data_IF_147550922612
#
_entry.id   IF_147550922612
#
_cell.length_a   1.000
_cell.length_b   1.000
_cell.length_c   1.000
_cell.angle_alpha   90.00
_cell.angle_beta   90.00
_cell.angle_gamma   90.00
#
_symmetry.space_group_name_H-M   'P 1'
#
loop_
_entity.id
_entity.type
_entity.pdbx_description
1 polymer ?
#
# COMPACT_ATOMS: atom_id res chain seq x y z
N UNK A 1 13.41 -3.78 -21.69
CA UNK A 1 12.00 -3.67 -21.39
C UNK A 1 12.34 -3.82 -19.55
N UNK A 2 11.69 -2.77 -18.80
CA UNK A 2 11.40 -2.96 -17.70
C UNK A 2 11.41 -4.31 -17.34
N UNK A 3 11.61 -4.38 -15.82
CA UNK A 3 12.08 -5.59 -15.64
C UNK A 3 11.14 -5.96 -13.91
N UNK A 4 10.48 -6.59 -14.08
CA UNK A 4 10.15 -7.00 -12.95
C UNK A 4 10.94 -7.64 -11.51
N UNK A 5 10.74 -7.30 -10.38
CA UNK A 5 11.80 -7.09 -9.60
C UNK A 5 11.03 -7.77 -8.11
N UNK A 6 11.91 -8.70 -7.46
CA UNK A 6 11.43 -9.17 -5.98
C UNK A 6 12.46 -8.97 -5.41
N UNK A 7 12.18 -8.66 -4.02
CA UNK A 7 12.97 -8.49 -3.17
C UNK A 7 12.47 -8.91 -1.79
N UNK A 8 13.42 -9.91 -0.85
CA UNK A 8 13.07 -10.37 0.06
C UNK A 8 13.78 -9.30 1.37
N UNK A 9 12.39 -9.26 2.17
CA UNK A 9 12.92 -8.55 3.71
C UNK A 9 14.41 -9.14 3.98
N UNK A 10 14.36 -10.65 4.32
CA UNK A 10 15.36 -11.73 4.83
C UNK A 10 16.56 -11.05 4.04
N UNK A 11 16.32 -10.92 2.96
CA UNK A 11 17.93 -10.58 2.33
C UNK A 11 18.43 -9.08 2.59
N UNK A 12 17.83 -8.27 2.99
CA UNK A 12 17.67 -6.70 3.80
C UNK A 12 18.35 -6.63 5.08
N UNK A 13 19.59 -5.86 4.75
CA UNK A 13 20.15 -5.53 6.27
C UNK A 13 18.94 -3.98 7.07
N UNK A 14 18.92 -4.39 8.24
CA UNK A 14 18.36 -3.13 8.46
C UNK A 14 19.37 -1.80 8.53
N UNK A 15 18.37 -0.63 8.23
CA UNK A 15 19.22 0.18 7.81
C UNK A 15 19.90 1.06 8.95
N UNK A 16 20.40 2.22 8.74
CA UNK A 16 21.08 2.41 10.04
C UNK A 16 20.45 4.05 10.62
N UNK A 17 19.61 4.73 9.61
CA UNK A 17 18.45 5.55 9.78
C UNK A 17 17.32 5.09 8.91
N UNK A 18 16.16 5.78 9.22
CA UNK A 18 14.70 5.54 8.66
C UNK A 18 15.04 5.69 7.16
N UNK A 19 14.86 4.78 6.27
CA UNK A 19 15.45 4.98 4.97
C UNK A 19 14.05 5.51 4.21
N UNK A 20 13.02 5.91 4.30
CA UNK A 20 12.10 7.08 3.68
C UNK A 20 13.20 8.24 3.01
N UNK A 21 12.64 8.21 2.18
CA UNK A 21 13.08 9.58 1.46
C UNK A 21 12.45 11.08 2.29
N UNK A 22 10.98 11.08 2.84
CA UNK A 22 10.87 12.31 3.52
C UNK A 22 10.56 12.22 4.74
N UNK A 23 10.37 11.10 5.21
CA UNK A 23 9.70 11.00 6.46
C UNK A 23 11.03 10.52 7.63
N UNK A 24 10.99 10.71 8.90
CA UNK A 24 11.79 10.39 9.86
C UNK A 24 11.22 9.44 10.82
N UNK A 25 12.14 8.66 11.84
CA UNK A 25 11.57 8.41 12.90
C UNK A 25 11.95 8.47 14.38
N UNK A 26 12.03 8.74 15.21
CA UNK A 26 12.81 9.30 16.45
C UNK A 26 12.01 7.65 17.95
N UNK A 27 13.18 7.69 18.69
CA UNK A 27 12.56 6.65 19.54
C UNK A 27 13.38 5.12 18.52
N UNK A 28 13.22 4.44 19.01
CA UNK A 28 13.84 2.74 18.80
C UNK A 28 12.99 2.05 17.53
N UNK A 29 13.80 1.74 16.78
CA UNK A 29 13.72 1.48 14.98
C UNK A 29 14.49 0.44 14.71
N UNK A 30 13.80 -0.58 14.24
CA UNK A 30 14.60 -1.17 13.26
C UNK A 30 13.60 -1.36 11.52
N UNK A 31 14.40 -0.83 10.45
CA UNK A 31 13.79 -0.62 9.40
C UNK A 31 14.48 -1.45 8.06
N UNK A 32 13.67 -1.62 7.60
CA UNK A 32 14.21 -1.96 5.91
C UNK A 32 13.66 -1.45 4.94
N UNK A 33 14.47 -1.00 3.95
CA UNK A 33 13.68 -0.84 2.53
C UNK A 33 13.45 -2.24 1.77
N UNK A 34 12.90 -2.49 1.39
CA UNK A 34 12.44 -3.42 -0.16
C UNK A 34 11.86 -3.45 -0.87
N UNK A 35 12.35 -1.97 -1.65
CA UNK A 35 11.96 -1.74 -3.15
C UNK A 35 13.43 -1.32 -3.85
N UNK A 36 13.79 -1.55 -5.11
CA UNK A 36 14.61 -1.13 -5.75
C UNK A 36 14.72 0.11 -5.75
N UNK A 37 15.50 1.20 -6.11
CA UNK A 37 16.04 2.04 -6.23
C UNK A 37 15.95 2.86 -7.48
N UNK A 38 15.45 1.94 -8.54
CA UNK A 38 14.91 2.19 -10.22
C UNK A 38 13.12 2.34 -9.93
N UNK A 39 12.58 1.82 -9.14
CA UNK A 39 11.24 1.49 -9.12
C UNK A 39 11.33 3.24 -8.78
N UNK A 40 9.40 3.85 -9.15
CA UNK A 40 9.41 4.99 -8.69
C UNK A 40 8.53 5.17 -7.34
N UNK A 41 8.57 4.13 -6.73
CA UNK A 41 7.83 3.95 -5.25
C UNK A 41 8.78 3.33 -4.30
N UNK A 42 8.76 3.70 -3.22
CA UNK A 42 9.41 2.77 -2.50
C UNK A 42 8.95 2.26 -1.15
N UNK A 43 8.85 1.19 -0.23
CA UNK A 43 8.22 0.11 0.85
C UNK A 43 9.38 -0.06 1.33
N UNK A 44 9.14 0.56 2.59
CA UNK A 44 9.85 0.11 4.16
C UNK A 44 9.25 -0.78 5.25
N UNK A 45 9.78 -1.38 5.58
CA UNK A 45 8.83 -2.48 7.05
C UNK A 45 10.20 -2.07 7.45
N UNK A 46 9.12 -1.67 8.78
CA UNK A 46 9.50 -1.14 10.08
C UNK A 46 9.42 -1.80 11.59
N UNK A 47 9.52 -2.70 12.43
CA UNK A 47 9.40 -2.53 13.60
C UNK A 47 10.02 -1.18 14.50
N UNK A 48 8.76 -0.72 15.15
CA UNK A 48 8.86 0.02 16.03
C UNK A 48 8.42 -0.15 17.92
N UNK A 49 9.29 0.28 18.71
CA UNK A 49 9.14 0.09 20.02
C UNK A 49 8.59 1.15 20.75
N UNK A 50 7.98 1.22 21.51
CA UNK A 50 6.58 1.79 22.32
C UNK A 50 6.97 3.43 22.32
N UNK A 51 6.45 3.87 21.57
CA UNK A 51 6.41 5.37 21.54
C UNK A 51 7.62 6.13 20.72
N UNK A 52 7.90 4.75 20.05
CA UNK A 52 8.80 5.71 18.35
C UNK A 52 7.62 6.33 17.59
N UNK A 53 8.29 7.39 16.97
CA UNK A 53 7.24 7.81 16.25
C UNK A 53 7.80 8.20 14.86
N UNK A 54 7.10 7.94 13.86
CA UNK A 54 6.78 8.78 12.26
C UNK A 54 6.72 9.96 12.31
N UNK A 55 7.57 10.66 11.90
CA UNK A 55 7.44 12.23 11.16
C UNK A 55 7.60 12.36 10.20
N UNK A 56 6.47 13.07 9.50
CA UNK A 56 6.24 13.81 8.25
C UNK A 56 7.07 15.46 8.24
N UNK A 57 8.12 16.02 7.58
CA UNK A 57 8.10 17.57 7.53
C UNK A 57 7.30 18.51 7.02
N UNK A 58 5.95 17.81 5.36
CA UNK A 58 5.82 18.65 4.63
C UNK A 58 6.40 18.96 3.80
N UNK A 59 7.30 18.30 2.81
CA UNK A 59 7.95 17.92 1.88
C UNK A 59 7.97 16.64 0.63
N UNK A 60 6.44 16.01 0.99
CA UNK A 60 6.52 14.56 0.46
C UNK A 60 5.33 14.45 -0.32
N UNK A 61 5.22 13.36 -0.81
CA UNK A 61 3.85 12.83 -1.81
C UNK A 61 2.97 12.59 -0.88
N UNK A 62 1.89 11.67 -1.36
CA UNK A 62 0.64 11.25 -0.39
C UNK A 62 1.44 9.40 -0.38
N UNK A 63 1.15 9.35 1.39
CA UNK A 63 2.19 8.24 1.89
C UNK A 63 1.08 7.58 2.66
N UNK A 64 1.31 6.06 2.35
CA UNK A 64 0.52 5.09 3.35
C UNK A 64 1.00 4.20 4.24
N UNK A 65 0.25 3.99 5.50
CA UNK A 65 1.34 3.36 6.89
C UNK A 65 -0.05 2.50 6.85
N UNK A 66 0.72 0.92 6.71
CA UNK A 66 -0.19 -0.24 6.88
C UNK A 66 0.50 -0.44 8.09
N UNK A 67 -0.76 -0.93 9.30
CA UNK A 67 -0.37 -1.24 10.41
C UNK A 67 -0.03 -3.00 10.69
N UNK A 68 0.63 -3.47 10.52
CA UNK A 68 0.85 -4.99 10.29
C UNK A 68 0.28 -6.13 12.24
N UNK A 69 0.60 -5.03 12.96
CA UNK A 69 0.68 -5.39 14.20
C UNK A 69 0.96 -4.57 15.29
N UNK A 70 0.07 -4.10 16.35
CA UNK A 70 0.05 -3.29 17.05
C UNK A 70 -0.81 -2.37 17.17
N UNK A 71 -0.34 -1.01 17.41
CA UNK A 71 -1.06 0.34 16.71
C UNK A 71 0.22 1.19 16.45
N UNK A 72 -0.78 2.44 16.01
CA UNK A 72 -0.36 4.15 15.61
C UNK A 72 -1.22 4.86 16.65
N UNK A 73 -0.87 6.03 17.31
CA UNK A 73 -1.98 7.45 17.45
C UNK A 73 -1.06 8.15 16.53
N UNK A 74 -2.04 9.17 16.37
CA UNK A 74 -2.15 10.31 15.04
C UNK A 74 -3.19 11.12 15.09
N UNK A 75 -2.92 12.59 16.25
CA UNK A 75 -3.90 13.41 16.14
C UNK A 75 -4.89 12.61 17.12
N UNK A 76 -4.67 12.42 18.28
CA UNK A 76 -5.64 11.25 18.96
C UNK A 76 -6.87 10.58 18.37
N UNK A 77 -5.96 9.78 17.02
CA UNK A 77 -6.70 8.76 16.51
C UNK A 77 -6.23 7.56 16.43
N UNK A 78 -6.75 5.98 16.90
CA UNK A 78 -5.76 5.25 17.19
C UNK A 78 -6.15 4.41 16.23
N UNK A 79 -4.87 3.81 14.97
CA UNK A 79 -4.82 3.33 13.81
C UNK A 79 -4.84 1.86 14.47
N UNK A 80 -5.78 0.78 14.36
CA UNK A 80 -5.53 -0.27 14.37
C UNK A 80 -4.75 -1.37 14.16
N UNK A 81 -4.09 -2.39 14.46
CA UNK A 81 -3.52 -3.80 13.34
C UNK A 81 -4.83 -3.82 12.10
N UNK A 82 -4.13 -4.37 11.23
CA UNK A 82 -5.13 -4.24 9.76
C UNK A 82 -5.57 -2.94 9.48
N UNK A 83 -5.31 -1.45 9.76
CA UNK A 83 -5.87 0.12 9.63
C UNK A 83 -4.67 -0.07 8.89
N UNK A 84 -5.16 1.15 8.47
CA UNK A 84 -4.22 2.37 7.23
C UNK A 84 -4.19 3.47 7.51
N UNK A 85 -3.32 4.27 7.52
CA UNK A 85 -2.97 5.81 7.68
C UNK A 85 -2.29 6.34 6.72
N UNK A 86 -3.48 7.30 5.86
CA UNK A 86 -3.15 7.77 4.93
C UNK A 86 -2.84 9.16 5.10
N UNK A 87 -1.26 9.71 4.43
CA UNK A 87 -0.26 11.34 4.90
C UNK A 87 -0.55 11.71 3.29
N UNK A 88 -1.57 12.75 2.99
CA UNK A 88 -1.54 13.37 1.93
C UNK A 88 -0.29 14.25 1.50
N UNK A 89 -0.80 14.50 0.63
CA UNK A 89 1.44 15.58 0.08
C UNK A 89 1.07 16.95 1.10
N UNK A 90 2.81 17.18 1.81
CA UNK A 90 2.76 18.25 2.30
C UNK A 90 1.96 18.58 3.51
N UNK A 91 1.59 17.03 4.20
CA UNK A 91 0.54 17.03 5.45
C UNK A 91 1.86 17.16 6.95
N UNK A 92 2.11 18.20 7.32
CA UNK A 92 3.42 18.25 8.63
C UNK A 92 1.94 17.04 9.78
N UNK A 93 2.74 16.09 9.81
CA UNK A 93 2.10 15.67 10.93
C UNK A 93 3.16 14.28 11.90
N UNK A 94 2.77 13.90 12.53
CA UNK A 94 3.35 12.07 13.54
C UNK A 94 2.65 11.39 13.66
N UNK A 95 2.90 10.11 13.95
CA UNK A 95 2.16 9.04 13.93
C UNK A 95 3.14 8.40 15.16
N UNK A 96 2.77 8.26 16.70
CA UNK A 96 3.23 7.17 17.38
C UNK A 96 2.86 5.61 18.09
N UNK A 97 4.05 5.03 17.76
CA UNK A 97 3.89 3.86 18.51
C UNK A 97 3.10 3.35 20.03
N UNK A 98 1.59 2.45 19.65
CA UNK A 98 1.24 2.87 21.49
C UNK A 98 1.64 0.83 21.27
N UNK A 99 2.99 1.04 22.32
CA UNK A 99 3.71 -0.96 22.34
C UNK A 99 4.65 -0.99 21.18
N UNK A 100 5.20 -2.41 20.88
CA UNK A 100 5.92 -3.04 19.58
C UNK A 100 4.58 -2.91 18.48
N UNK A 101 4.77 -1.96 17.39
CA UNK A 101 3.89 -1.90 16.41
C UNK A 101 5.44 -2.02 15.10
N UNK A 102 4.47 -3.18 13.91
CA UNK A 102 5.43 -3.39 13.11
C UNK A 102 4.20 -2.65 11.83
N UNK A 103 4.55 -2.06 10.72
CA UNK A 103 4.14 -1.36 9.93
C UNK A 103 4.68 -1.70 8.58
N UNK A 104 3.99 -1.43 7.17
CA UNK A 104 4.58 -1.05 6.38
C UNK A 104 4.24 0.31 5.79
N UNK A 105 5.48 0.94 5.64
CA UNK A 105 5.57 2.28 5.21
C UNK A 105 5.99 2.57 3.37
N UNK A 106 4.92 3.03 2.87
CA UNK A 106 5.18 3.38 1.20
C UNK A 106 4.83 4.83 0.89
N UNK A 107 5.36 5.05 -0.21
CA UNK A 107 5.40 6.41 -1.03
C UNK A 107 6.13 6.65 -2.24
N UNK A 108 6.07 7.96 -2.83
CA UNK A 108 6.91 7.96 -3.82
C UNK A 108 8.10 8.17 -3.80
N UNK A 109 8.96 8.63 -4.33
CA UNK A 109 10.39 8.92 -4.73
C UNK A 109 10.17 10.67 -4.98
N UNK A 110 9.07 10.52 -6.04
CA UNK A 110 9.14 12.21 -6.20
C UNK A 110 7.86 12.41 -5.89
N UNK A 111 7.60 13.74 -4.63
CA UNK A 111 6.77 14.23 -4.39
C UNK A 111 5.55 14.98 -4.52
N UNK A 112 6.18 15.61 -6.06
CA UNK A 112 5.14 16.40 -6.54
C UNK A 112 4.04 15.40 -7.29
N UNK A 113 2.63 15.57 -7.24
CA UNK A 113 1.56 15.03 -7.43
C UNK A 113 1.48 14.91 -8.66
N UNK A 114 1.00 13.24 -9.13
CA UNK A 114 1.14 13.08 -10.55
C UNK A 114 0.04 13.92 -11.74
N UNK A 115 0.68 14.85 -12.76
CA UNK A 115 -0.05 15.33 -13.49
C UNK A 115 -1.46 14.94 -14.55
N UNK A 116 -0.41 13.62 -15.13
CA UNK A 116 -0.95 12.87 -16.16
C UNK A 116 -2.22 11.71 -15.74
N UNK A 117 -2.45 11.49 -14.48
CA UNK A 117 -3.76 10.68 -14.04
C UNK A 117 -4.85 10.91 -14.91
N UNK A 118 -5.09 9.69 -15.11
CA UNK A 118 -6.62 9.79 -15.44
C UNK A 118 -7.69 10.84 -15.24
N UNK A 119 -7.74 11.51 -13.79
CA UNK A 119 -8.58 12.60 -12.91
C UNK A 119 -7.80 14.04 -13.10
N UNK A 120 -6.84 13.76 -13.44
CA UNK A 120 -5.94 15.05 -14.11
C UNK A 120 -5.35 15.56 -12.30
N UNK A 121 -4.75 16.87 -11.94
CA UNK A 121 -4.35 16.67 -10.81
C UNK A 121 -5.35 16.84 -9.45
N UNK A 122 -4.49 16.80 -8.14
CA UNK A 122 -5.48 16.68 -7.39
C UNK A 122 -5.88 17.70 -7.17
N UNK A 123 -7.29 17.82 -6.43
CA UNK A 123 -7.72 19.17 -5.72
C UNK A 123 -7.24 19.85 -4.79
N UNK A 124 -7.32 21.25 -4.93
CA UNK A 124 -6.77 22.27 -4.43
C UNK A 124 -7.40 22.44 -2.46
N UNK A 125 -8.19 20.95 -2.48
CA UNK A 125 -8.68 21.53 -1.54
C UNK A 125 -7.73 21.03 -0.62
N UNK A 126 -7.90 21.45 1.46
CA UNK A 126 -7.08 21.07 2.10
C UNK A 126 -6.76 19.80 2.16
N UNK A 127 -5.06 19.36 2.17
CA UNK A 127 -4.62 18.23 2.37
C UNK A 127 -4.86 17.78 4.02
N UNK A 128 -4.79 16.32 4.31
CA UNK A 128 -5.00 15.79 5.45
C UNK A 128 -4.74 14.62 5.67
N UNK A 129 -4.71 14.16 6.93
CA UNK A 129 -4.62 13.00 7.24
C UNK A 129 -5.84 12.31 7.37
N UNK A 130 -5.89 10.92 6.74
CA UNK A 130 -6.84 9.47 6.99
C UNK A 130 -6.34 8.28 7.87
N UNK A 131 -6.99 8.27 8.94
CA UNK A 131 -7.32 6.91 9.60
C UNK A 131 -8.18 6.23 9.39
N UNK A 132 -7.91 4.78 8.76
CA UNK A 132 -8.83 4.23 8.26
C UNK A 132 -8.70 2.65 9.33
N UNK A 133 -9.47 2.49 10.01
CA UNK A 133 -9.87 0.83 10.44
C UNK A 133 -9.52 -0.56 9.63
N UNK A 134 -9.30 -1.79 10.17
CA UNK A 134 -9.27 -2.94 9.88
C UNK A 134 -10.51 -3.26 8.08
N UNK A 135 -11.62 -2.70 8.56
CA UNK A 135 -12.74 -2.47 7.95
C UNK A 135 -12.37 -2.06 6.14
N UNK A 136 -12.02 -0.94 6.20
CA UNK A 136 -11.13 -0.04 5.11
C UNK A 136 -12.36 0.88 4.78
N UNK A 137 -12.10 1.79 3.43
CA UNK A 137 -13.27 2.44 3.28
C UNK A 137 -14.41 1.73 2.16
N UNK A 138 -13.84 1.17 1.20
CA UNK A 138 -14.68 0.01 0.68
C UNK A 138 -14.40 -1.62 0.82
N UNK A 139 -14.54 -1.94 1.06
CA UNK A 139 -14.41 -3.55 1.27
C UNK A 139 -15.35 -4.18 -0.35
N UNK A 140 -14.64 -5.22 -0.71
CA UNK A 140 -15.49 -6.68 -1.81
C UNK A 140 -15.10 -7.88 -1.15
N UNK A 141 -16.25 -8.75 -1.41
CA UNK A 141 -15.93 -10.10 -1.81
C UNK A 141 -16.25 -10.97 -2.66
N UNK A 142 -15.88 -11.08 -3.26
CA UNK A 142 -16.13 -12.50 -4.69
C UNK A 142 -16.66 -13.93 -3.82
N UNK A 143 -18.03 -14.11 -3.87
CA UNK A 143 -18.21 -15.42 -3.48
C UNK A 143 -17.66 -16.31 -2.13
N UNK A 144 -17.72 -15.29 -0.77
CA UNK A 144 -17.43 -16.43 0.22
C UNK A 144 -15.94 -16.22 0.83
N UNK A 145 -14.59 -15.78 -0.11
CA UNK A 145 -13.40 -16.30 -0.07
C UNK A 145 -12.69 -15.18 -0.72
N UNK A 146 -12.99 -14.46 -0.73
CA UNK A 146 -11.95 -13.07 -1.82
C UNK A 146 -12.06 -11.54 -0.90
N UNK A 147 -11.49 -11.30 -0.09
CA UNK A 147 -11.73 -9.94 0.26
C UNK A 147 -10.16 -8.94 0.28
N UNK A 148 -11.32 -7.68 -0.97
CA UNK A 148 -10.18 -6.80 -0.74
C UNK A 148 -11.01 -5.47 -0.20
N UNK A 149 -9.97 -4.88 0.77
CA UNK A 149 -10.48 -4.05 1.53
C UNK A 149 -9.77 -2.84 1.02
N UNK A 150 -9.83 -1.41 0.08
CA UNK A 150 -9.41 -0.35 -0.31
C UNK A 150 -9.72 0.47 1.12
N UNK A 151 -8.24 1.38 1.10
CA UNK A 151 -7.98 2.37 2.05
C UNK A 151 -7.56 3.76 0.84
N UNK A 152 -7.46 3.51 0.06
CA UNK A 152 -7.38 4.59 -0.75
C UNK A 152 -7.39 4.43 -2.22
N UNK A 153 -8.14 5.27 -2.85
CA UNK A 153 -8.87 4.75 -4.30
C UNK A 153 -9.09 6.18 -5.09
N UNK A 154 -9.58 6.10 -6.37
CA UNK A 154 -9.60 7.56 -6.78
C UNK A 154 -11.19 7.90 -6.16
N UNK A 155 -11.72 7.47 -5.26
CA UNK A 155 -12.85 8.57 -4.96
C UNK A 155 -12.53 9.21 -4.25
N UNK A 156 -10.55 8.97 -3.55
CA UNK A 156 -10.67 10.55 -2.87
C UNK A 156 -10.63 11.57 -3.46
N UNK A 157 -10.70 12.76 -3.38
CA UNK A 157 -10.90 14.26 -4.02
C UNK A 157 -9.39 14.55 -3.87
N UNK A 158 -8.41 14.06 -2.64
CA UNK A 158 -7.08 15.20 -2.38
C UNK A 158 -6.16 14.56 -2.65
N UNK A 159 -6.03 13.15 -2.35
CA UNK A 159 -4.99 12.13 -2.56
C UNK A 159 -5.03 11.65 -3.84
N UNK A 160 -3.96 10.83 -4.20
CA UNK A 160 -3.69 10.25 -5.47
C UNK A 160 -2.89 9.20 -5.49
N UNK A 161 -3.31 8.41 -4.36
CA UNK A 161 -2.75 7.09 -4.35
C UNK A 161 -4.06 5.69 -4.74
N UNK A 162 -3.35 3.99 -4.54
CA UNK A 162 -4.55 3.72 -4.40
C UNK A 162 -3.77 2.67 -3.48
N UNK A 163 -3.87 2.24 -2.49
CA UNK A 163 -4.09 1.51 -1.23
C UNK A 163 -4.63 0.77 -1.03
N UNK A 164 -4.56 -0.59 -1.47
CA UNK A 164 -5.29 -1.73 -0.57
C UNK A 164 -4.83 -2.67 -0.05
N UNK A 165 -5.99 -4.07 1.01
CA UNK A 165 -5.36 -5.27 0.90
C UNK A 165 -6.49 -6.17 0.76
N UNK A 166 -5.59 -7.02 0.10
CA UNK A 166 -6.23 -8.53 -0.29
C UNK A 166 -5.95 -9.78 0.27
N UNK A 167 -6.68 -10.33 0.70
CA UNK A 167 -6.87 -11.69 1.32
C UNK A 167 -7.90 -12.88 0.77
N UNK A 168 -6.89 -13.82 0.48
CA UNK A 168 -7.66 -15.13 -0.52
C UNK A 168 -7.39 -16.29 0.08
N UNK A 169 -8.56 -16.83 1.04
CA UNK A 169 -8.18 -18.24 1.51
C UNK A 169 -8.27 -19.43 0.60
N UNK A 170 -8.57 -19.23 -0.66
CA UNK A 170 -8.60 -20.26 -1.75
C UNK A 170 -7.17 -20.60 -2.46
N UNK A 171 -7.06 -22.01 -2.67
CA UNK A 171 -5.63 -21.85 -3.11
C UNK A 171 -5.27 -21.92 -4.61
N UNK A 172 -4.51 -21.98 -4.96
CA UNK A 172 -4.30 -22.03 -6.65
C UNK A 172 -5.21 -21.14 -7.75
N UNK A 173 -5.99 -20.50 -7.15
CA UNK A 173 -6.75 -19.17 -7.89
C UNK A 173 -6.17 -18.46 -9.01
N UNK A 174 -5.88 -18.65 -9.92
CA UNK A 174 -4.91 -17.60 -10.70
C UNK A 174 -5.94 -16.37 -11.23
N UNK A 175 -5.57 -15.18 -11.23
CA UNK A 175 -5.82 -14.32 -11.57
C UNK A 175 -5.50 -13.86 -12.99
N UNK A 176 -6.72 -13.38 -14.16
CA UNK A 176 -6.60 -12.78 -15.15
C UNK A 176 -4.77 -12.06 -15.58
N UNK A 177 -4.33 -12.22 -16.55
CA UNK A 177 -3.13 -11.43 -16.75
C UNK A 177 -3.51 -10.20 -17.23
N UNK A 178 -2.90 -9.23 -16.68
CA UNK A 178 -3.61 -7.94 -16.87
C UNK A 178 -2.16 -6.73 -16.62
N UNK A 179 -2.30 -5.57 -17.28
CA UNK A 179 -1.03 -4.78 -16.92
C UNK A 179 -1.81 -3.57 -15.86
N UNK A 180 -1.20 -2.64 -15.82
CA UNK A 180 -1.50 -1.28 -14.80
C UNK A 180 -0.64 -0.34 -15.77
N UNK A 181 -1.78 0.77 -15.30
CA UNK A 181 -0.34 2.37 -15.79
C UNK A 181 0.41 3.08 -15.32
N UNK A 182 0.24 1.99 -13.51
CA UNK A 182 1.09 2.89 -12.56
C UNK A 182 2.33 1.51 -12.69
N UNK A 183 3.22 2.35 -11.88
CA UNK A 183 4.75 1.21 -10.95
C UNK A 183 3.59 0.58 -10.02
N UNK A 184 3.73 -0.07 -9.34
CA UNK A 184 2.99 -0.95 -8.61
C UNK A 184 3.84 -2.15 -7.40
N UNK A 185 4.09 -1.72 -5.88
CA UNK A 185 4.30 -2.95 -5.24
C UNK A 185 3.46 -3.66 -4.50
N UNK A 186 3.48 -4.86 -4.24
CA UNK A 186 3.20 -6.01 -3.69
C UNK A 186 3.77 -6.27 -2.09
N UNK A 187 3.25 -6.09 -1.02
CA UNK A 187 3.79 -6.82 0.18
C UNK A 187 3.06 -8.26 0.48
N UNK A 188 4.06 -9.21 0.81
CA UNK A 188 2.98 -10.35 1.05
C UNK A 188 2.78 -10.46 2.29
N UNK A 189 1.75 -10.60 2.86
CA UNK A 189 1.85 -10.49 4.59
C UNK A 189 1.65 -11.92 5.25
N UNK A 190 0.89 -12.40 4.53
CA UNK A 190 0.73 -14.13 4.61
C UNK A 190 0.35 -14.71 3.35
N UNK A 191 0.42 -16.38 3.82
CA UNK A 191 0.40 -17.28 2.76
C UNK A 191 1.36 -17.19 1.61
N UNK A 192 1.10 -17.29 0.49
CA UNK A 192 1.80 -16.94 -0.53
C UNK A 192 1.46 -16.58 -1.96
N UNK A 193 2.09 -16.32 -2.84
CA UNK A 193 2.08 -15.33 -4.36
C UNK A 193 2.63 -16.46 -5.22
N UNK A 194 2.36 -16.50 -5.95
CA UNK A 194 3.29 -17.58 -7.07
C UNK A 194 2.31 -16.54 -8.68
N UNK A 195 4.22 -16.46 -9.20
CA UNK A 195 4.47 -15.72 -9.93
C UNK A 195 5.15 -16.53 -11.47
N UNK A 196 4.54 -17.05 -12.72
CA UNK A 196 5.23 -18.11 -13.69
C UNK A 196 5.78 -19.39 -12.59
N UNK A 197 6.39 -19.37 -12.33
CA UNK A 197 6.85 -21.27 -11.41
C UNK A 197 7.43 -20.98 -10.11
N UNK A 198 7.50 -19.73 -9.31
CA UNK A 198 8.35 -19.04 -8.21
C UNK A 198 7.03 -18.79 -7.44
N UNK A 199 7.40 -19.52 -5.87
CA UNK A 199 6.35 -19.09 -4.89
C UNK A 199 7.19 -18.04 -3.92
N UNK A 200 6.56 -17.05 -3.74
CA UNK A 200 6.73 -15.96 -2.58
C UNK A 200 5.87 -15.59 -1.32
N UNK A 201 6.74 -16.15 -0.14
CA UNK A 201 5.85 -16.08 0.53
C UNK A 201 6.05 -14.94 1.69
N UNK A 202 5.73 -14.82 3.18
CA UNK A 202 5.42 -13.56 3.24
C UNK A 202 6.79 -13.09 4.12
N UNK A 203 7.20 -11.54 3.68
CA UNK A 203 8.42 -10.89 3.22
C UNK A 203 8.76 -9.95 2.33
N UNK A 204 8.62 -11.11 1.33
CA UNK A 204 9.03 -10.45 0.10
C UNK A 204 7.98 -9.53 -0.88
N UNK A 205 8.52 -8.49 -1.60
CA UNK A 205 8.17 -7.44 -2.18
C UNK A 205 8.37 -7.67 -3.61
N UNK A 206 6.95 -7.29 -4.58
CA UNK A 206 7.07 -7.57 -5.68
C UNK A 206 6.55 -5.78 -6.12
N UNK A 207 8.30 -5.81 -6.83
CA UNK A 207 8.11 -4.62 -7.67
C UNK A 207 7.39 -4.27 -9.11
N UNK A 208 6.61 -4.13 -9.78
CA UNK A 208 6.22 -4.46 -10.99
C UNK A 208 6.05 -3.08 -11.82
N UNK A 209 6.13 -2.59 -12.96
CA UNK A 209 6.60 -1.84 -13.75
C UNK A 209 5.38 -1.37 -14.33
N UNK A 210 5.50 -0.08 -14.78
CA UNK A 210 3.98 -0.16 -15.36
C UNK A 210 3.95 -0.45 -16.50
N UNK A 211 2.84 -0.69 -16.99
CA UNK A 211 2.27 -1.52 -18.09
C UNK A 211 3.21 -3.01 -18.37
N UNK A 212 3.66 -3.22 -17.42
CA UNK A 212 4.20 -4.63 -18.02
C UNK A 212 2.69 -5.84 -17.17
N UNK A 213 2.99 -6.57 -18.18
CA UNK A 213 1.82 -7.95 -17.99
C UNK A 213 1.73 -9.22 -17.03
N UNK A 214 1.50 -8.86 -16.18
CA UNK A 214 1.63 -10.21 -15.49
C UNK A 214 -0.07 -11.02 -14.71
N UNK A 215 0.12 -12.23 -14.04
CA UNK A 215 -1.11 -12.95 -14.04
C UNK A 215 -0.15 -13.39 -12.33
N UNK A 216 -0.86 -13.02 -10.91
CA UNK A 216 -0.73 -14.08 -9.75
C UNK A 216 -2.06 -14.88 -9.51
N UNK A 217 -1.10 -16.16 -9.11
CA UNK A 217 -1.57 -17.04 -8.56
C UNK A 217 -1.60 -17.34 -6.78
N UNK A 218 -2.48 -17.76 -6.30
CA UNK A 218 -2.59 -17.72 -4.93
C UNK A 218 -1.89 -19.43 -4.46
N UNK A 219 -1.23 -19.09 -3.32
CA UNK A 219 -0.24 -20.03 -3.41
C UNK A 219 -1.55 -20.79 -2.64
N UNK A 220 -0.75 -22.18 -2.07
CA UNK A 220 -1.57 -23.63 -1.33
C UNK A 220 -2.15 -23.69 0.05
N UNK A 221 -1.73 -22.38 0.55
CA UNK A 221 -2.16 -21.63 2.12
C UNK A 221 -3.06 -20.65 1.97
N UNK A 222 -3.28 -20.34 0.73
CA UNK A 222 -3.71 -18.41 0.37
C UNK A 222 -3.08 -18.08 0.10
N UNK A 223 -3.45 -16.16 0.08
CA UNK A 223 -1.98 -15.51 0.21
C UNK A 223 -2.99 -14.25 1.11
N UNK A 224 -2.20 -13.08 1.42
CA UNK A 224 -2.55 -11.96 1.83
C UNK A 224 -1.63 -10.82 1.66
N UNK A 225 -1.88 -9.72 1.15
CA UNK A 225 -0.99 -8.53 0.41
C UNK A 225 -1.86 -7.55 0.97
N UNK A 226 -0.79 -6.26 0.88
CA UNK A 226 -0.67 -5.19 0.87
C UNK A 226 -0.46 -4.43 -0.59
N UNK A 227 -1.35 -3.82 -1.31
CA UNK A 227 -0.54 -3.53 -2.58
C UNK A 227 -0.68 -1.48 -2.39
N UNK A 228 0.21 -1.05 -3.19
CA UNK A 228 0.28 0.58 -3.28
C UNK A 228 0.76 0.96 -5.07
N UNK A 229 0.21 2.20 -5.28
CA UNK A 229 0.31 2.32 -6.61
C UNK A 229 0.14 4.03 -6.75
N UNK A 230 1.14 4.83 -6.58
CA UNK A 230 1.06 6.31 -6.76
C UNK A 230 0.52 6.89 -7.13
N UNK A 231 -0.42 6.67 -8.02
CA UNK A 231 -2.01 7.63 -8.75
C UNK A 231 -2.78 6.07 -8.69
N UNK A 232 -3.98 6.83 -9.48
CA UNK A 232 -5.22 6.32 -9.70
C UNK A 232 -4.78 5.80 -10.95
N UNK A 233 -5.00 4.15 -10.75
CA UNK A 233 -4.36 3.22 -11.97
C UNK A 233 -5.43 3.04 -12.49
N UNK A 234 -5.13 2.56 -13.95
CA UNK A 234 -6.64 1.53 -15.01
C UNK A 234 -5.98 -0.05 -14.90
N UNK A 235 -6.59 -0.70 -15.09
CA UNK A 235 -6.19 -2.52 -15.21
C UNK A 235 -6.88 -2.69 -16.68
N UNK A 236 -5.88 -3.06 -17.21
CA UNK A 236 -6.17 -3.37 -18.53
C UNK A 236 -6.05 -5.32 -18.70
N UNK A 237 -7.63 -5.94 -19.17
CA UNK A 237 -7.16 -7.55 -19.07
C UNK A 237 -6.76 -7.60 -21.00
N UNK A 238 -6.50 -8.94 -21.14
CA UNK A 238 -6.28 -9.29 -22.52
C UNK A 238 -5.64 -8.55 -23.54
N UNK A 239 -5.43 -8.14 -24.74
CA UNK A 239 -5.17 -7.55 -25.76
C UNK A 239 -6.07 -6.32 -26.23
N UNK A 240 -7.58 -6.63 -25.96
CA UNK A 240 -8.63 -6.26 -26.50
C UNK A 240 -8.92 -4.70 -26.14
N UNK A 241 -9.01 -5.17 -24.43
CA UNK A 241 -9.65 -4.60 -23.75
C UNK A 241 -9.39 -2.87 -23.25
N UNK A 242 -10.14 -1.92 -23.61
CA UNK A 242 -9.70 -0.58 -22.88
C UNK A 242 -9.53 -0.55 -21.34
N UNK A 243 -9.07 0.30 -20.94
CA UNK A 243 -8.37 -0.05 -19.91
C UNK A 243 -9.15 0.47 -18.69
N UNK A 244 -9.65 -0.21 -17.64
CA UNK A 244 -11.15 -0.10 -16.56
C UNK A 244 -10.07 0.62 -15.80
N UNK A 245 -10.93 1.55 -15.17
CA UNK A 245 -10.47 1.97 -13.96
C UNK A 245 -10.34 0.97 -12.55
N UNK A 246 -9.33 1.08 -11.44
CA UNK A 246 -9.15 0.22 -10.38
C UNK A 246 -9.58 0.83 -9.16
N UNK A 247 -10.34 0.63 -8.64
CA UNK A 247 -10.70 0.74 -7.26
C UNK A 247 -12.05 -0.06 -6.70
N UNK A 248 -12.19 0.01 -5.02
CA UNK A 248 -13.16 -0.29 -4.49
C UNK A 248 -14.23 -0.49 -5.33
N UNK A 249 -14.79 0.68 -5.48
CA UNK A 249 -16.74 1.11 -6.05
C UNK A 249 -16.38 0.34 -7.50
N UNK A 250 -15.06 0.83 -8.10
CA UNK A 250 -15.31 0.52 -9.53
C UNK A 250 -15.50 -1.37 -9.59
N UNK A 251 -14.81 -1.99 -8.92
CA UNK A 251 -14.53 -3.14 -8.42
C UNK A 251 -16.38 -3.87 -7.84
N UNK A 252 -17.14 -3.17 -7.75
CA UNK A 252 -18.71 -3.31 -7.39
C UNK A 252 -18.19 -3.31 -5.74
N UNK A 253 -17.27 -2.99 -4.58
CA UNK A 253 -16.71 -2.55 -3.42
C UNK A 253 -18.31 -2.14 -3.00
N UNK A 254 -18.94 -2.71 -1.62
CA UNK A 254 -19.52 -1.79 -0.77
C UNK A 254 -18.60 -0.80 0.29
N UNK A 255 -18.91 0.60 0.39
CA UNK A 255 -18.60 1.10 1.10
C UNK A 255 -18.71 0.87 2.50
N UNK A 256 -17.84 0.51 3.36
CA UNK A 256 -18.00 0.43 4.51
C UNK A 256 -17.33 1.56 5.54
N UNK A 257 -16.87 2.65 5.34
CA UNK A 257 -16.21 4.06 5.91
C UNK A 257 -15.92 3.51 7.07
N UNK A 258 -14.70 2.58 7.08
CA UNK A 258 -14.59 2.16 9.41
C UNK A 258 -13.26 3.70 9.16
N UNK A 259 -13.74 4.76 9.19
CA UNK A 259 -12.68 5.76 9.29
C UNK A 259 -12.90 6.10 11.17
N UNK A 260 -12.00 6.54 11.87
CA UNK A 260 -11.33 6.45 12.73
C UNK A 260 -11.57 8.25 12.95
N UNK A 261 -12.29 8.43 13.73
CA UNK A 261 -12.02 10.11 14.27
C UNK A 261 -11.97 10.42 15.26
N UNK A 262 -11.08 11.41 15.39
CA UNK A 262 -10.87 12.21 16.98
C UNK A 262 -11.86 11.85 17.89
N UNK A 263 -11.28 11.38 18.92
CA UNK A 263 -12.18 11.60 20.46
C UNK A 263 -12.67 12.63 20.90
#
# INVERSE_FOLDING_TARGET
>A
MAKFTIVDEADMAPAEAYPAPFASVHGTVSARRISPDAHSTWLIVADLGDGAAISWPGCHGDEGVYVVSGALDIDSRVCPADGCIIVESNVVTRAVALGATRVVHVGPYDPAPPTDGIYGPPSDRDHGVHVIGAGGWFASGSRERVVARWFADSTCATCRISFFHVARADALVRDLPHTHTQDEIIYVLDGSVIIGRHEYGPGHALCIPANVRYSVTTGPGGMAFVNYRRDVSTQAYGQAKAPELEGGLARGGTAVCDFITAS
#
